data_IF_833149877070
#
_entry.id   IF_833149877070
#
_cell.length_a   1.000
_cell.length_b   1.000
_cell.length_c   1.000
_cell.angle_alpha   90.00
_cell.angle_beta   90.00
_cell.angle_gamma   90.00
#
_symmetry.space_group_name_H-M   'P 1'
#
loop_
_entity.id
_entity.type
_entity.pdbx_description
1 polymer ?
#
# COMPACT_ATOMS: atom_id res chain seq x y z
N UNK A 1 -47.13 26.53 44.54
CA UNK A 1 -47.41 24.85 43.92
C UNK A 1 -46.87 25.14 42.54
N UNK A 2 -45.81 25.23 41.82
CA UNK A 2 -45.25 23.98 41.76
C UNK A 2 -45.35 22.67 41.42
N UNK A 3 -45.28 22.05 39.91
CA UNK A 3 -45.20 20.51 39.81
C UNK A 3 -44.43 20.72 38.14
N UNK A 4 -43.13 20.19 37.88
CA UNK A 4 -42.28 20.76 36.59
C UNK A 4 -41.65 18.79 36.93
N UNK A 5 -42.08 18.49 36.04
CA UNK A 5 -41.55 16.67 35.61
C UNK A 5 -42.16 16.26 34.25
N UNK A 6 -41.53 15.91 33.29
CA UNK A 6 -39.93 15.73 32.68
C UNK A 6 -39.98 14.33 32.21
N UNK A 7 -39.78 13.94 31.61
CA UNK A 7 -39.42 12.79 30.69
C UNK A 7 -39.25 13.34 29.13
N UNK A 8 -37.89 13.24 28.82
CA UNK A 8 -36.96 12.97 27.97
C UNK A 8 -36.97 11.62 27.51
N UNK A 9 -37.38 11.28 26.07
CA UNK A 9 -37.02 9.58 25.76
C UNK A 9 -36.31 9.92 24.51
N UNK A 10 -35.13 10.13 24.12
CA UNK A 10 -34.19 10.57 23.44
C UNK A 10 -33.93 9.11 22.57
N UNK A 11 -34.58 9.39 21.08
CA UNK A 11 -34.30 7.96 20.41
C UNK A 11 -32.75 8.02 19.29
N UNK A 12 -32.06 7.33 20.21
CA UNK A 12 -30.33 6.78 19.80
C UNK A 12 -30.88 5.77 18.67
N UNK A 13 -30.61 6.13 17.69
CA UNK A 13 -30.89 5.52 16.48
C UNK A 13 -29.80 4.92 16.00
N UNK A 14 -29.10 3.93 15.96
CA UNK A 14 -27.96 3.75 15.82
C UNK A 14 -28.35 3.07 14.38
N UNK A 15 -27.52 4.00 13.60
CA UNK A 15 -27.01 4.10 12.15
C UNK A 15 -26.30 2.96 12.29
N UNK A 16 -26.43 2.15 12.12
CA UNK A 16 -25.25 0.60 11.85
C UNK A 16 -25.64 0.28 10.12
N UNK A 17 -25.16 1.35 9.39
CA UNK A 17 -24.85 0.47 8.08
C UNK A 17 -24.42 1.30 7.39
N UNK A 18 -22.98 0.58 7.42
CA UNK A 18 -22.00 0.74 6.70
C UNK A 18 -21.66 -0.10 5.62
N UNK A 19 -22.48 -0.81 4.70
CA UNK A 19 -22.02 -1.57 3.35
C UNK A 19 -21.41 -2.65 3.65
N UNK A 20 -22.20 -3.86 4.01
CA UNK A 20 -22.09 -4.92 3.88
C UNK A 20 -20.87 -5.78 3.05
N UNK A 21 -19.50 -6.07 3.67
CA UNK A 21 -18.30 -7.12 2.97
C UNK A 21 -19.30 -8.08 3.54
N UNK A 22 -19.41 -9.30 3.02
CA UNK A 22 -19.90 -10.48 3.34
C UNK A 22 -18.56 -11.15 3.82
N UNK A 23 -18.78 -11.39 5.04
CA UNK A 23 -17.50 -11.94 6.20
C UNK A 23 -17.12 -13.54 5.24
N UNK A 24 -17.04 -13.44 3.90
CA UNK A 24 -16.69 -14.79 3.67
C UNK A 24 -14.92 -14.92 4.06
N UNK A 25 -14.69 -15.92 4.97
CA UNK A 25 -13.42 -16.21 5.10
C UNK A 25 -12.66 -16.73 4.04
N UNK A 26 -11.93 -15.21 3.59
CA UNK A 26 -11.18 -15.36 2.39
C UNK A 26 -9.80 -16.02 2.76
N UNK A 27 -9.29 -17.24 2.53
CA UNK A 27 -8.14 -17.61 3.10
C UNK A 27 -7.08 -17.43 1.48
N UNK A 28 -5.92 -16.45 2.11
CA UNK A 28 -5.19 -15.81 1.43
C UNK A 28 -4.34 -17.34 1.21
N UNK A 29 -4.22 -17.89 -0.29
CA UNK A 29 -2.73 -19.03 -0.31
C UNK A 29 -1.85 -17.96 -0.23
N UNK A 30 -1.05 -18.63 -0.13
CA UNK A 30 0.47 -18.15 0.12
C UNK A 30 1.05 -18.53 -0.79
N UNK A 31 1.75 -17.12 -1.81
CA UNK A 31 2.27 -17.51 -2.97
C UNK A 31 3.34 -17.70 -2.91
N UNK A 32 4.17 -19.03 -3.45
CA UNK A 32 5.49 -19.64 -2.87
C UNK A 32 6.37 -18.13 -4.30
N UNK A 33 7.49 -17.57 -3.39
CA UNK A 33 8.19 -16.70 -4.00
C UNK A 33 9.21 -17.51 -4.44
N UNK A 34 10.07 -18.02 -5.81
CA UNK A 34 11.16 -18.13 -5.77
C UNK A 34 12.47 -17.27 -5.50
N UNK A 35 13.36 -18.44 -5.32
CA UNK A 35 14.56 -17.87 -4.94
C UNK A 35 15.81 -16.78 -6.40
N UNK A 36 15.12 -17.15 -7.27
CA UNK A 36 15.52 -16.53 -8.70
C UNK A 36 14.90 -15.37 -8.67
N UNK A 37 14.11 -15.01 -8.24
CA UNK A 37 12.81 -13.92 -7.96
C UNK A 37 13.07 -12.74 -7.23
N UNK A 38 13.55 -13.35 -6.16
CA UNK A 38 14.01 -12.61 -4.95
C UNK A 38 15.41 -12.44 -5.63
N UNK A 39 16.44 -13.02 -5.78
CA UNK A 39 18.13 -12.48 -6.51
C UNK A 39 17.68 -11.20 -7.60
N UNK A 40 16.81 -11.44 -8.51
CA UNK A 40 16.32 -11.11 -9.57
C UNK A 40 16.23 -9.08 -9.13
N UNK A 41 15.22 -9.49 -7.96
CA UNK A 41 14.88 -8.40 -7.55
C UNK A 41 15.93 -7.57 -6.44
N UNK A 42 16.77 -7.82 -5.80
CA UNK A 42 17.72 -7.50 -5.22
C UNK A 42 18.52 -6.76 -5.92
N UNK A 43 18.84 -7.01 -7.14
CA UNK A 43 19.90 -6.33 -7.88
C UNK A 43 19.33 -5.01 -8.04
N UNK A 44 18.05 -4.54 -8.04
CA UNK A 44 17.34 -3.39 -8.45
C UNK A 44 16.91 -2.72 -6.62
N UNK A 45 17.23 -2.85 -5.73
CA UNK A 45 17.22 -2.64 -4.69
C UNK A 45 18.38 -1.71 -4.44
N UNK A 46 17.68 -0.70 -3.25
CA UNK A 46 19.27 0.53 -3.27
C UNK A 46 19.45 -0.34 -1.51
N UNK A 47 20.96 -0.46 -1.93
CA UNK A 47 22.06 -1.05 -0.42
C UNK A 47 21.79 -0.52 0.66
N UNK A 48 21.90 0.98 0.18
CA UNK A 48 21.91 2.01 1.32
C UNK A 48 20.69 2.62 2.04
N UNK A 49 19.10 2.09 0.74
CA UNK A 49 17.87 2.76 1.85
C UNK A 49 17.65 1.53 3.59
N UNK A 50 18.63 0.49 3.48
CA UNK A 50 18.50 0.08 4.96
C UNK A 50 18.66 0.52 6.02
N UNK A 51 19.65 2.07 5.41
CA UNK A 51 19.95 2.94 6.75
C UNK A 51 18.78 3.79 7.33
N UNK A 52 17.90 3.53 6.03
CA UNK A 52 16.26 4.65 6.08
C UNK A 52 15.37 4.47 6.87
N UNK A 53 15.91 3.99 8.33
CA UNK A 53 14.68 3.80 9.42
C UNK A 53 13.32 4.27 9.61
N UNK A 54 12.06 3.77 8.99
CA UNK A 54 11.26 4.17 8.85
C UNK A 54 10.42 4.83 9.98
N UNK A 55 10.17 6.09 10.40
CA UNK A 55 9.78 6.62 11.41
C UNK A 55 8.34 6.37 11.90
N UNK A 56 8.33 6.05 13.27
CA UNK A 56 6.64 5.36 13.96
C UNK A 56 6.38 6.53 14.50
N UNK A 57 5.23 6.73 14.98
CA UNK A 57 4.33 7.36 15.88
C UNK A 57 5.13 8.24 17.19
N UNK A 58 5.70 6.78 17.91
CA UNK A 58 6.53 6.91 18.83
C UNK A 58 7.63 7.35 19.03
N UNK A 59 8.17 7.88 17.52
CA UNK A 59 9.75 8.18 17.24
C UNK A 59 9.17 9.36 17.60
N UNK A 60 8.41 10.34 16.21
CA UNK A 60 8.34 11.72 16.86
C UNK A 60 7.57 12.19 17.86
N UNK A 61 7.13 11.76 18.45
CA UNK A 61 6.52 12.12 19.76
C UNK A 61 7.58 12.03 21.06
N UNK A 62 8.78 11.43 20.97
CA UNK A 62 9.83 10.84 21.58
C UNK A 62 10.31 12.00 21.28
N UNK A 63 10.32 12.17 19.85
CA UNK A 63 12.05 13.12 19.51
C UNK A 63 10.92 14.75 20.28
N UNK A 64 9.96 15.07 19.69
CA UNK A 64 9.11 16.44 20.26
C UNK A 64 9.20 16.05 22.14
N UNK A 65 9.33 15.31 22.93
CA UNK A 65 8.99 15.40 24.09
C UNK A 65 10.57 15.66 24.47
N UNK A 66 11.57 15.27 23.94
CA UNK A 66 12.99 15.75 23.85
C UNK A 66 13.44 17.00 23.95
N UNK A 67 13.46 17.35 22.50
CA UNK A 67 13.34 18.90 22.30
C UNK A 67 12.66 19.51 23.28
N UNK A 68 11.35 19.67 23.64
CA UNK A 68 10.91 19.99 25.10
C UNK A 68 11.25 20.57 26.30
N UNK A 69 12.11 19.31 26.64
CA UNK A 69 13.01 19.10 28.15
C UNK A 69 14.30 19.85 28.10
N UNK A 70 14.68 19.64 26.76
CA UNK A 70 15.96 20.45 26.38
C UNK A 70 15.84 21.97 26.09
N UNK A 71 14.52 22.97 25.66
CA UNK A 71 14.35 23.89 25.50
C UNK A 71 14.13 24.21 26.86
N UNK A 72 13.37 23.32 27.83
CA UNK A 72 12.76 23.53 29.21
C UNK A 72 14.28 23.84 30.21
N UNK A 73 15.19 23.51 30.03
CA UNK A 73 16.40 22.74 30.89
C UNK A 73 16.58 21.77 31.88
N UNK A 74 15.77 20.87 31.57
CA UNK A 74 15.60 19.39 32.37
C UNK A 74 16.44 18.50 31.73
N UNK A 75 16.85 17.55 32.67
CA UNK A 75 17.83 16.77 32.16
C UNK A 75 17.37 15.57 31.83
N UNK A 76 18.32 15.25 30.85
CA UNK A 76 17.35 14.15 29.50
C UNK A 76 17.38 12.59 30.43
N UNK A 77 16.37 12.03 30.27
CA UNK A 77 16.50 10.96 30.53
C UNK A 77 16.66 9.76 29.74
N UNK A 78 16.89 9.03 30.65
CA UNK A 78 17.94 7.78 29.77
C UNK A 78 16.47 6.99 28.94
N UNK A 79 17.31 6.56 27.67
CA UNK A 79 16.32 5.82 26.97
C UNK A 79 15.95 4.28 28.02
N UNK A 80 16.15 3.69 28.77
CA UNK A 80 15.77 2.90 29.35
C UNK A 80 14.69 3.22 31.07
N UNK A 81 14.61 4.18 31.09
CA UNK A 81 13.42 4.64 32.64
C UNK A 81 11.96 4.86 32.22
N UNK A 82 10.88 4.08 32.38
CA UNK A 82 9.42 4.68 32.44
C UNK A 82 9.31 5.80 33.38
N UNK A 83 10.41 6.92 33.38
CA UNK A 83 10.05 8.18 34.31
C UNK A 83 8.64 8.86 33.72
N UNK A 84 8.18 9.46 34.80
CA UNK A 84 7.15 10.51 34.41
C UNK A 84 7.60 11.75 33.36
N UNK A 85 8.56 12.19 32.68
CA UNK A 85 9.12 12.67 31.77
C UNK A 85 8.44 12.22 29.85
N UNK A 86 7.99 11.06 30.35
CA UNK A 86 7.46 10.31 28.83
C UNK A 86 6.21 10.70 28.16
N UNK A 87 5.60 11.52 29.40
CA UNK A 87 4.14 12.55 28.97
C UNK A 87 3.97 13.44 28.01
N UNK A 88 3.18 13.19 27.18
CA UNK A 88 2.85 14.55 26.22
C UNK A 88 2.60 15.19 26.55
N UNK A 89 2.66 16.32 27.02
CA UNK A 89 3.00 17.62 27.82
C UNK A 89 1.23 17.83 27.40
N UNK A 90 0.56 18.44 28.57
CA UNK A 90 -1.28 18.86 28.35
C UNK A 90 -2.17 17.94 28.75
N UNK A 91 -1.63 16.34 29.11
CA UNK A 91 -2.65 15.38 29.48
C UNK A 91 -2.62 14.87 31.02
N UNK A 92 -3.98 15.46 31.54
CA UNK A 92 -3.76 15.20 32.94
C UNK A 92 -3.26 13.71 33.47
N UNK A 93 -2.66 13.46 34.66
CA UNK A 93 -1.82 11.98 35.27
C UNK A 93 -3.12 11.49 35.42
N UNK A 94 -4.17 11.14 35.57
CA UNK A 94 -5.48 10.40 35.88
C UNK A 94 -5.55 9.79 34.03
N UNK A 95 -6.01 10.50 33.24
CA UNK A 95 -6.07 10.09 31.60
C UNK A 95 -4.81 9.51 31.26
N UNK A 96 -3.40 9.92 31.94
CA UNK A 96 -1.91 9.01 31.52
C UNK A 96 -2.36 7.69 32.28
N UNK A 97 -2.75 7.39 32.88
CA UNK A 97 -3.46 5.95 33.82
C UNK A 97 -4.07 5.07 33.27
N UNK A 98 -5.24 5.72 32.69
CA UNK A 98 -6.49 5.29 31.50
C UNK A 98 -5.94 4.71 30.25
N UNK A 99 -5.33 5.41 29.43
CA UNK A 99 -4.92 5.13 28.27
C UNK A 99 -3.39 4.15 28.32
N UNK A 100 -2.61 3.90 29.41
CA UNK A 100 -1.95 2.93 29.80
C UNK A 100 -2.84 1.84 29.69
N UNK A 101 -3.62 1.88 30.69
CA UNK A 101 -4.60 0.33 31.13
C UNK A 101 -5.41 0.10 30.01
N UNK A 102 -5.45 1.10 29.10
CA UNK A 102 -6.05 0.69 27.53
C UNK A 102 -5.17 -0.11 26.52
N UNK A 103 -3.48 0.54 26.66
CA UNK A 103 -3.21 0.12 25.92
C UNK A 103 -2.70 -1.39 26.32
N UNK A 104 -2.20 -1.80 27.79
CA UNK A 104 -2.63 -2.92 28.06
C UNK A 104 -3.60 -4.40 27.60
N UNK A 105 -5.11 -3.60 27.79
CA UNK A 105 -6.13 -4.77 26.91
C UNK A 105 -5.88 -4.50 25.56
N UNK A 106 -5.53 -3.44 24.99
CA UNK A 106 -4.82 -3.71 23.28
C UNK A 106 -4.00 -4.91 22.85
N UNK A 107 -3.16 -4.80 23.96
CA UNK A 107 -1.95 -6.45 23.48
C UNK A 107 -2.78 -7.18 23.22
N UNK A 108 -3.68 -7.49 24.56
CA UNK A 108 -4.15 -8.61 24.87
C UNK A 108 -5.35 -9.04 24.04
N UNK A 109 -6.26 -7.78 23.16
CA UNK A 109 -7.11 -7.91 22.80
C UNK A 109 -7.45 -9.41 21.40
N UNK A 110 -8.51 -9.77 21.20
CA UNK A 110 -8.60 -10.88 20.54
C UNK A 110 -10.19 -10.34 19.69
N UNK A 111 -11.30 -10.56 20.20
CA UNK A 111 -12.52 -10.66 20.36
C UNK A 111 -12.95 -9.88 21.68
N UNK A 112 -14.50 -8.74 20.72
CA UNK A 112 -15.25 -8.44 21.86
C UNK A 112 -15.20 -6.56 21.66
N UNK A 113 -15.57 -6.10 22.76
CA UNK A 113 -15.71 -4.90 22.19
C UNK A 113 -14.85 -3.80 22.84
N UNK A 114 -14.30 -3.25 21.70
CA UNK A 114 -13.21 -2.00 22.30
C UNK A 114 -13.21 -0.70 23.27
N UNK A 115 -12.63 -0.62 24.55
CA UNK A 115 -12.87 0.20 25.42
C UNK A 115 -12.93 1.58 24.99
N UNK A 116 -14.57 2.15 25.34
CA UNK A 116 -15.01 3.47 25.36
C UNK A 116 -14.08 4.10 25.00
N UNK A 117 -13.01 4.33 26.17
CA UNK A 117 -11.92 5.43 26.32
C UNK A 117 -11.40 5.29 24.88
N UNK A 118 -10.90 4.51 24.22
CA UNK A 118 -10.17 3.94 22.77
C UNK A 118 -11.09 4.83 21.71
N UNK A 119 -12.18 4.65 21.71
CA UNK A 119 -13.13 4.56 20.91
C UNK A 119 -13.34 6.18 20.64
N UNK A 120 -13.31 7.19 21.52
CA UNK A 120 -13.25 8.26 21.77
C UNK A 120 -11.88 9.30 20.88
N UNK A 121 -10.82 8.45 20.45
CA UNK A 121 -9.87 9.40 20.41
C UNK A 121 -9.92 9.88 19.10
N UNK A 122 -10.53 9.37 17.91
CA UNK A 122 -10.40 9.27 16.96
C UNK A 122 -11.00 10.94 16.63
N UNK A 123 -12.21 11.42 17.86
CA UNK A 123 -13.01 12.85 18.12
C UNK A 123 -11.70 14.01 18.77
N UNK A 124 -10.41 13.47 19.10
CA UNK A 124 -10.25 14.52 19.97
C UNK A 124 -9.19 15.16 19.07
N UNK A 125 -8.87 16.75 19.40
CA UNK A 125 -7.98 16.94 18.47
C UNK A 125 -6.63 16.78 18.59
N UNK A 126 -5.84 16.47 19.82
CA UNK A 126 -4.35 16.32 20.18
C UNK A 126 -4.77 14.30 20.21
N UNK A 127 -5.67 14.05 19.34
CA UNK A 127 -5.29 12.39 19.50
C UNK A 127 -3.99 11.44 19.13
N UNK A 128 -3.46 12.25 18.64
CA UNK A 128 -1.91 11.59 18.18
C UNK A 128 -1.28 11.30 19.67
N UNK A 129 -0.98 12.22 20.18
CA UNK A 129 -0.68 12.16 21.63
C UNK A 129 -1.25 11.34 22.47
N UNK A 130 -2.72 11.08 22.41
CA UNK A 130 -3.52 10.20 23.25
C UNK A 130 -3.11 8.98 22.81
N UNK A 131 -3.07 8.67 21.32
CA UNK A 131 -2.98 7.11 20.71
C UNK A 131 -1.50 6.65 21.27
N UNK A 132 -0.50 7.44 21.57
CA UNK A 132 0.78 7.15 21.96
C UNK A 132 0.90 6.27 23.24
N UNK A 133 -0.17 7.12 24.61
CA UNK A 133 -0.36 6.56 25.72
C UNK A 133 -1.29 4.85 25.35
N UNK A 134 -1.34 4.54 24.37
CA UNK A 134 -2.12 3.54 24.33
C UNK A 134 -0.70 2.18 23.81
N UNK A 135 0.23 2.49 23.87
CA UNK A 135 1.70 2.05 22.84
C UNK A 135 0.87 0.72 21.54
N UNK A 136 0.76 1.88 20.51
CA UNK A 136 0.20 1.47 19.37
C UNK A 136 1.42 -0.01 18.98
N UNK A 137 2.75 0.14 19.69
CA UNK A 137 3.81 -0.78 19.21
C UNK A 137 3.04 -2.41 19.61
N UNK A 138 3.11 -2.27 20.71
CA UNK A 138 2.47 -3.69 21.12
C UNK A 138 1.22 -3.56 20.75
N UNK A 139 0.18 -3.50 20.30
CA UNK A 139 -1.10 -4.10 19.98
C UNK A 139 -1.09 -5.69 19.69
N UNK A 140 -2.33 -6.19 20.03
CA UNK A 140 -2.45 -7.37 18.72
C UNK A 140 -2.99 -7.17 17.33
N UNK A 141 -2.42 -8.11 16.52
CA UNK A 141 -3.30 -7.57 15.00
C UNK A 141 -4.51 -7.64 14.86
N UNK A 142 -5.72 -8.02 15.79
CA UNK A 142 -7.09 -7.78 15.62
C UNK A 142 -7.64 -6.03 16.71
N UNK A 143 -6.54 -5.95 17.52
CA UNK A 143 -6.74 -4.54 17.67
C UNK A 143 -6.45 -3.58 17.28
N UNK A 144 -5.15 -4.20 15.98
CA UNK A 144 -5.02 -3.10 14.96
C UNK A 144 -5.70 -3.15 13.87
N UNK A 145 -6.53 -4.22 13.71
CA UNK A 145 -7.77 -4.13 12.89
C UNK A 145 -8.89 -3.23 13.45
N UNK A 146 -9.34 -3.33 14.39
CA UNK A 146 -10.39 -2.56 15.06
C UNK A 146 -9.77 -1.50 15.09
N UNK A 147 -8.94 -0.62 15.66
CA UNK A 147 -8.32 0.42 15.38
C UNK A 147 -8.25 1.01 14.22
N UNK A 148 -7.81 0.47 12.93
CA UNK A 148 -7.93 0.30 11.46
C UNK A 148 -8.99 1.08 10.98
N UNK A 149 -9.97 0.10 11.66
CA UNK A 149 -11.70 0.16 11.31
C UNK A 149 -12.55 1.47 11.74
N UNK A 150 -11.95 1.59 12.73
CA UNK A 150 -12.60 3.00 13.39
C UNK A 150 -12.04 4.17 12.93
N UNK A 151 -10.89 4.09 13.49
CA UNK A 151 -10.07 5.38 12.81
C UNK A 151 -10.10 6.00 11.41
N UNK A 152 -10.10 4.98 10.45
CA UNK A 152 -10.64 5.42 8.83
C UNK A 152 -12.28 5.95 8.83
N UNK A 153 -13.09 5.22 9.27
CA UNK A 153 -14.16 5.73 9.43
C UNK A 153 -14.35 7.16 10.10
N UNK A 154 -13.40 7.61 10.83
CA UNK A 154 -13.98 8.41 11.79
C UNK A 154 -12.69 9.72 11.40
N UNK A 155 -11.71 9.74 11.21
CA UNK A 155 -10.82 10.61 10.94
C UNK A 155 -11.13 10.89 9.70
N UNK A 156 -10.65 12.50 9.28
CA UNK A 156 -10.39 12.76 8.11
C UNK A 156 -9.05 12.25 7.02
N UNK A 157 -9.27 12.67 5.89
CA UNK A 157 -7.99 11.97 4.73
C UNK A 157 -6.55 12.27 5.69
N UNK A 158 -6.26 13.44 5.87
CA UNK A 158 -4.97 14.12 6.11
C UNK A 158 -4.58 13.33 7.75
N UNK A 159 -5.24 12.97 8.69
CA UNK A 159 -5.55 12.35 9.91
C UNK A 159 -5.14 11.17 9.80
N UNK A 160 -6.02 10.41 8.70
CA UNK A 160 -6.39 8.80 9.05
C UNK A 160 -4.95 8.35 7.67
N UNK A 161 -4.42 9.61 6.66
CA UNK A 161 -3.07 8.75 6.39
C UNK A 161 -1.86 8.94 7.13
N UNK A 162 -1.70 9.69 8.37
CA UNK A 162 -0.42 9.91 9.46
C UNK A 162 -1.25 8.66 10.39
N UNK A 163 -2.08 8.26 10.63
CA UNK A 163 -2.57 7.52 11.04
C UNK A 163 -2.03 5.69 10.55
N UNK A 164 -2.62 5.72 8.98
CA UNK A 164 -1.87 5.46 7.97
C UNK A 164 0.04 5.05 8.46
N UNK A 165 0.34 5.89 8.33
CA UNK A 165 1.99 5.64 8.18
C UNK A 165 3.06 5.83 9.06
N UNK A 166 2.24 6.05 9.96
CA UNK A 166 2.98 6.07 11.52
C UNK A 166 2.64 4.97 12.43
N UNK A 167 1.76 4.23 12.19
CA UNK A 167 1.11 2.82 13.20
C UNK A 167 0.41 2.09 12.60
N UNK A 168 -0.02 2.20 11.17
CA UNK A 168 -0.69 0.92 10.41
C UNK A 168 0.49 0.12 9.79
N UNK A 169 1.55 1.00 8.99
CA UNK A 169 2.53 1.01 8.11
C UNK A 169 3.56 -0.32 9.10
N UNK A 170 4.10 0.50 9.90
CA UNK A 170 5.16 0.08 10.66
C UNK A 170 4.97 -1.48 11.29
N UNK A 171 3.50 -1.38 12.23
CA UNK A 171 2.81 -2.82 12.50
C UNK A 171 2.90 -3.82 11.65
N UNK A 172 2.82 -3.56 9.99
CA UNK A 172 2.11 -4.28 8.82
C UNK A 172 3.72 -5.19 8.97
N UNK A 173 4.65 -4.24 8.29
CA UNK A 173 6.07 -4.52 8.21
C UNK A 173 7.00 -5.30 9.13
N UNK A 174 6.74 -4.78 10.58
CA UNK A 174 7.33 -5.68 11.73
C UNK A 174 6.84 -7.34 11.64
N UNK A 175 5.43 -7.16 11.12
CA UNK A 175 4.51 -8.35 11.73
C UNK A 175 4.92 -9.43 9.96
N UNK A 176 5.33 -8.82 9.21
CA UNK A 176 5.71 -9.27 8.35
C UNK A 176 7.56 -10.15 8.18
N UNK A 177 8.28 -9.41 8.73
CA UNK A 177 9.64 -9.19 9.12
C UNK A 177 9.44 -10.35 9.99
N UNK A 178 8.88 -10.44 10.83
CA UNK A 178 9.16 -11.49 12.02
C UNK A 178 8.55 -12.48 11.69
N UNK A 179 7.41 -12.89 11.33
CA UNK A 179 6.60 -13.95 10.85
C UNK A 179 6.91 -14.69 9.26
N UNK A 180 7.35 -14.16 8.71
CA UNK A 180 7.63 -13.95 7.06
C UNK A 180 6.15 -14.75 6.53
N UNK A 181 5.21 -13.80 7.00
CA UNK A 181 3.53 -14.08 6.42
C UNK A 181 2.91 -12.31 7.18
N UNK A 182 2.02 -11.92 6.57
CA UNK A 182 1.29 -11.35 7.35
C UNK A 182 -0.08 -11.90 7.96
N UNK A 183 -0.09 -11.94 9.57
CA UNK A 183 -1.47 -12.26 10.65
C UNK A 183 -2.63 -11.61 9.30
N UNK A 184 -3.82 -12.29 9.62
CA UNK A 184 -4.98 -12.50 8.52
C UNK A 184 -6.00 -11.30 8.84
N UNK A 185 -6.10 -10.86 10.46
CA UNK A 185 -6.10 -9.22 10.89
C UNK A 185 -6.04 -8.28 10.20
N UNK A 186 -4.12 -8.47 10.46
CA UNK A 186 -3.85 -7.11 9.46
C UNK A 186 -4.14 -7.24 7.90
N UNK A 187 -4.04 -7.89 7.42
CA UNK A 187 -4.66 -8.21 5.74
C UNK A 187 -6.30 -7.45 6.05
N UNK A 188 -6.76 -7.81 6.92
CA UNK A 188 -8.04 -6.83 6.81
C UNK A 188 -8.22 -5.55 6.99
N UNK A 189 -7.23 -4.81 8.39
CA UNK A 189 -6.76 -4.20 8.32
C UNK A 189 -6.20 -3.25 7.30
N UNK A 190 -5.62 -3.69 6.30
CA UNK A 190 -5.33 -3.20 4.79
C UNK A 190 -6.25 -2.98 4.20
N UNK A 191 -6.96 -4.18 4.04
CA UNK A 191 -8.46 -3.63 3.01
C UNK A 191 -8.82 -2.69 3.60
N UNK A 192 -9.27 -2.61 4.59
CA UNK A 192 -10.40 -1.65 5.63
C UNK A 192 -9.82 -0.28 5.64
N UNK A 193 -8.57 -0.09 5.67
CA UNK A 193 -7.66 1.22 5.09
C UNK A 193 -7.68 1.88 3.84
N UNK A 194 -7.85 0.59 2.75
CA UNK A 194 -8.13 1.01 1.20
C UNK A 194 -10.02 1.96 1.38
N UNK A 195 -10.14 1.60 2.29
CA UNK A 195 -11.60 2.49 2.36
C UNK A 195 -11.51 3.92 2.04
N UNK A 196 -10.37 4.63 1.86
CA UNK A 196 -10.26 6.02 1.85
C UNK A 196 -8.96 6.06 0.98
N UNK A 197 -9.17 6.28 0.09
CA UNK A 197 -7.96 5.90 -0.95
C UNK A 197 -6.89 6.71 -1.08
N UNK A 198 -7.40 8.40 -0.71
CA UNK A 198 -6.28 9.18 -0.62
C UNK A 198 -5.26 8.64 0.26
N UNK A 199 -5.73 8.69 1.85
CA UNK A 199 -5.00 8.37 2.54
C UNK A 199 -4.32 7.15 2.74
N UNK A 200 -4.95 5.84 2.08
CA UNK A 200 -4.33 4.76 1.57
C UNK A 200 -2.96 4.84 1.11
N UNK A 201 -3.08 5.44 -0.41
CA UNK A 201 -2.04 5.47 -1.15
C UNK A 201 -1.10 6.44 -0.64
N UNK A 202 -0.87 7.64 -0.02
CA UNK A 202 -0.10 8.84 0.63
C UNK A 202 0.24 7.85 1.86
N UNK A 203 -0.43 7.21 2.93
CA UNK A 203 -0.14 6.91 4.08
C UNK A 203 0.49 4.97 4.07
N UNK A 204 0.25 4.51 2.99
CA UNK A 204 0.60 3.27 2.82
C UNK A 204 1.93 2.71 1.50
N UNK A 205 0.90 3.35 0.20
CA UNK A 205 1.75 2.48 -0.72
C UNK A 205 3.02 3.12 -1.00
N UNK A 206 2.98 4.48 -1.21
CA UNK A 206 4.03 5.13 -1.47
C UNK A 206 4.73 5.78 -0.62
N UNK A 207 4.56 5.58 0.59
CA UNK A 207 5.51 5.75 1.50
C UNK A 207 6.81 4.33 1.92
N UNK A 208 6.02 3.20 1.81
CA UNK A 208 6.19 1.93 1.47
C UNK A 208 7.28 1.92 0.29
N UNK A 209 7.06 2.41 -1.11
CA UNK A 209 8.24 2.67 -2.32
C UNK A 209 9.28 3.32 -2.29
N UNK A 210 8.69 4.75 -1.56
CA UNK A 210 9.86 5.66 -1.50
C UNK A 210 10.77 5.39 -0.12
N UNK A 211 10.67 4.31 0.63
CA UNK A 211 11.78 4.37 1.48
C UNK A 211 12.19 3.16 0.81
N UNK A 212 12.90 3.08 -0.41
CA UNK A 212 13.84 1.71 -0.75
C UNK A 212 13.95 0.32 -0.14
N UNK A 213 13.41 0.19 0.99
CA UNK A 213 13.38 -0.74 1.96
C UNK A 213 12.49 -1.88 1.30
N UNK A 214 11.41 -2.09 0.02
CA UNK A 214 9.96 -2.48 0.42
C UNK A 214 10.49 -3.82 -0.18
N UNK A 215 10.37 -4.99 0.61
CA UNK A 215 10.63 -6.23 0.13
C UNK A 215 9.72 -6.98 -0.35
N UNK A 216 9.94 -8.09 -1.47
CA UNK A 216 9.11 -8.17 -1.99
C UNK A 216 7.96 -8.93 -1.74
N UNK A 217 8.19 -10.04 -0.38
CA UNK A 217 7.11 -10.35 0.45
C UNK A 217 5.96 -9.21 1.14
N UNK A 218 7.03 -7.82 1.04
CA UNK A 218 5.57 -6.81 1.37
C UNK A 218 5.19 -6.14 -0.04
N UNK A 219 5.63 -6.50 -0.80
CA UNK A 219 4.90 -5.92 -2.15
C UNK A 219 4.17 -6.96 -2.64
N UNK A 220 4.54 -8.19 -3.04
CA UNK A 220 3.38 -9.32 -3.07
C UNK A 220 1.48 -8.78 -2.27
N UNK A 221 2.02 -9.17 -1.12
CA UNK A 221 1.05 -8.54 -0.27
C UNK A 221 -0.20 -7.67 -0.32
N UNK A 222 0.68 -6.31 -0.46
CA UNK A 222 0.25 -5.06 -0.83
C UNK A 222 -0.52 -5.47 -2.13
N UNK A 223 0.28 -5.63 -2.90
CA UNK A 223 -0.50 -6.25 -4.39
C UNK A 223 -1.75 -6.91 -4.18
N UNK A 224 -2.36 -8.32 -3.36
CA UNK A 224 -3.07 -8.58 -3.18
C UNK A 224 -3.93 -8.02 -3.18
N UNK A 225 -3.84 -6.97 -1.92
CA UNK A 225 -4.63 -5.98 -1.17
C UNK A 225 -5.24 -5.20 -2.86
N UNK A 226 -4.53 -4.74 -3.17
CA UNK A 226 -5.07 -3.69 -4.21
C UNK A 226 -6.03 -4.01 -5.24
N UNK A 227 -5.24 -5.78 -5.82
CA UNK A 227 -6.26 -6.48 -6.21
C UNK A 227 -7.37 -6.64 -6.42
N UNK A 228 -7.93 -6.91 -4.78
CA UNK A 228 -9.31 -7.45 -3.90
C UNK A 228 -9.85 -6.35 -3.89
N UNK A 229 -9.28 -4.69 -3.87
CA UNK A 229 -9.93 -3.42 -3.38
C UNK A 229 -10.53 -2.77 -4.49
N UNK A 230 -11.81 -2.42 -4.79
CA UNK A 230 -12.27 -1.57 -5.73
C UNK A 230 -11.95 -0.42 -5.28
N UNK A 231 -10.82 0.84 -6.21
CA UNK A 231 -10.38 1.88 -6.14
C UNK A 231 -10.96 2.75 -6.80
N UNK A 232 -11.21 4.01 -6.50
CA UNK A 232 -11.90 4.90 -7.64
C UNK A 232 -10.36 5.55 -8.53
N UNK A 233 -10.82 5.61 -9.84
CA UNK A 233 -10.14 5.85 -11.21
C UNK A 233 -9.20 6.97 -10.79
N UNK A 234 -9.63 8.07 -10.15
CA UNK A 234 -8.53 9.34 -9.99
C UNK A 234 -7.68 9.10 -9.36
N UNK A 235 -7.54 8.49 -7.82
CA UNK A 235 -6.63 8.28 -7.06
C UNK A 235 -5.68 7.35 -7.55
N UNK A 236 -6.06 6.26 -7.91
CA UNK A 236 -5.67 5.26 -8.89
C UNK A 236 -4.38 5.92 -9.89
N UNK A 237 -4.66 6.77 -10.79
CA UNK A 237 -4.22 7.77 -11.69
C UNK A 237 -3.21 8.29 -11.61
N UNK A 238 -3.64 8.80 -10.02
CA UNK A 238 -2.46 9.61 -9.59
C UNK A 238 -1.44 8.91 -9.17
N UNK A 239 -1.58 7.56 -8.20
CA UNK A 239 -0.60 7.38 -7.53
C UNK A 239 0.16 6.40 -8.41
N UNK A 240 -0.42 6.03 -9.65
CA UNK A 240 0.71 5.40 -10.90
C UNK A 240 1.33 6.67 -11.50
N UNK A 241 1.17 7.90 -11.76
CA UNK A 241 1.97 8.78 -12.18
C UNK A 241 3.41 8.81 -11.24
N UNK A 242 2.51 8.80 -9.56
CA UNK A 242 3.48 9.26 -8.67
C UNK A 242 4.64 7.34 -8.95
N UNK A 243 4.20 6.31 -8.87
CA UNK A 243 4.88 5.31 -9.15
C UNK A 243 5.93 5.93 -10.07
N UNK A 244 5.65 5.89 -11.12
CA UNK A 244 6.04 5.90 -12.28
C UNK A 244 7.59 6.95 -12.21
N UNK A 245 7.24 7.80 -11.74
CA UNK A 245 8.40 9.58 -11.74
C UNK A 245 9.21 8.84 -10.46
N UNK A 246 9.24 8.03 -9.67
CA UNK A 246 9.75 7.83 -8.31
C UNK A 246 11.42 7.10 -9.15
N UNK A 247 12.28 7.28 -7.90
CA UNK A 247 13.43 5.98 -8.27
C UNK A 247 13.42 4.60 -8.32
N UNK A 248 13.34 3.73 -9.01
CA UNK A 248 12.76 2.74 -9.91
C UNK A 248 13.53 1.68 -8.66
N UNK A 249 12.91 0.81 -8.07
CA UNK A 249 13.33 0.29 -7.35
C UNK A 249 12.44 -1.57 -8.17
N UNK A 250 12.89 -2.79 -7.81
CA UNK A 250 12.34 -3.96 -8.59
C UNK A 250 10.81 -3.98 -7.88
N UNK A 251 10.34 -3.63 -6.71
CA UNK A 251 8.86 -3.91 -6.26
C UNK A 251 7.88 -2.79 -6.85
N UNK A 252 8.41 -1.75 -7.07
CA UNK A 252 7.49 -0.46 -7.91
C UNK A 252 6.64 -1.37 -8.76
N UNK A 253 7.28 -2.50 -9.58
CA UNK A 253 7.01 -3.06 -11.19
C UNK A 253 5.31 -3.80 -10.95
N UNK A 254 5.66 -4.27 -9.33
CA UNK A 254 4.24 -5.08 -9.30
C UNK A 254 3.29 -4.17 -8.85
N UNK A 255 3.36 -2.81 -8.22
CA UNK A 255 2.08 -2.10 -7.98
C UNK A 255 1.85 -1.20 -9.46
N UNK A 256 2.57 -1.06 -9.85
CA UNK A 256 2.21 -0.41 -11.63
C UNK A 256 1.74 -1.19 -12.39
N UNK A 257 1.70 -2.53 -12.43
CA UNK A 257 1.84 -3.66 -12.85
C UNK A 257 -0.02 -3.95 -12.80
N UNK A 258 -0.57 -3.87 -11.41
CA UNK A 258 -1.35 -4.26 -10.48
C UNK A 258 -2.47 -2.65 -10.79
N UNK A 259 -2.28 -2.20 -10.75
CA UNK A 259 -2.87 -0.54 -11.15
C UNK A 259 -3.62 -0.40 -12.44
N UNK A 260 -2.81 -1.10 -13.20
CA UNK A 260 -2.86 -1.26 -15.08
C UNK A 260 -3.62 -2.33 -15.20
N UNK A 261 -3.55 -3.22 -14.58
CA UNK A 261 -4.46 -5.08 -14.83
C UNK A 261 -5.89 -4.44 -14.08
N UNK A 262 -6.46 -2.74 -13.14
CA UNK A 262 -7.61 -2.55 -12.90
C UNK A 262 -8.42 -2.01 -14.02
N UNK A 263 -7.27 -1.78 -15.36
CA UNK A 263 -8.12 -1.89 -16.67
C UNK A 263 -8.84 -0.02 -16.73
N UNK A 264 -8.34 0.48 -16.17
CA UNK A 264 -9.11 2.26 -15.78
C UNK A 264 -8.85 2.86 -17.53
N UNK A 265 -9.43 3.81 -16.88
CA UNK A 265 -9.62 4.76 -18.28
C UNK A 265 -8.07 5.94 -17.87
N UNK A 266 -7.18 5.23 -17.94
CA UNK A 266 -6.23 6.49 -17.92
C UNK A 266 -6.14 8.00 -18.95
N UNK A 267 -5.97 9.36 -17.40
CA UNK A 267 -5.68 10.32 -18.53
C UNK A 267 -4.29 10.44 -19.76
N UNK A 268 -4.40 11.18 -20.09
CA UNK A 268 -3.21 11.22 -20.65
C UNK A 268 -1.98 11.36 -20.74
N UNK A 269 -2.20 12.46 -19.70
CA UNK A 269 -0.90 12.77 -18.60
C UNK A 269 -0.18 11.49 -18.08
N UNK A 270 -0.54 10.32 -17.53
CA UNK A 270 -0.73 9.56 -16.64
C UNK A 270 0.09 8.38 -17.62
N UNK A 271 -0.51 8.20 -18.81
CA UNK A 271 -0.11 7.44 -20.02
C UNK A 271 1.56 7.68 -20.68
N UNK A 272 1.12 9.15 -20.99
CA UNK A 272 2.73 9.77 -21.22
C UNK A 272 3.71 9.54 -20.04
N UNK A 273 3.46 10.32 -18.72
CA UNK A 273 4.14 9.20 -17.22
C UNK A 273 4.79 7.97 -17.71
N UNK A 274 3.79 7.14 -17.94
CA UNK A 274 4.20 5.63 -18.45
C UNK A 274 5.63 5.42 -19.09
N UNK A 275 5.11 5.64 -20.25
CA UNK A 275 5.90 5.82 -21.58
C UNK A 275 7.37 6.40 -21.40
N UNK A 276 7.96 7.46 -20.28
CA UNK A 276 8.78 7.91 -19.81
C UNK A 276 9.61 6.93 -19.06
N UNK A 277 8.36 6.20 -17.86
CA UNK A 277 9.01 5.60 -16.92
C UNK A 277 9.76 4.10 -18.12
N UNK A 278 8.95 3.58 -18.53
CA UNK A 278 9.30 2.59 -19.51
C UNK A 278 10.84 2.83 -20.26
N UNK A 279 10.70 4.13 -20.96
CA UNK A 279 11.73 4.57 -21.70
C UNK A 279 13.14 4.95 -21.34
N UNK A 280 12.78 5.35 -19.73
CA UNK A 280 13.35 5.34 -18.78
C UNK A 280 15.04 4.19 -18.88
N UNK A 281 14.49 3.36 -18.79
CA UNK A 281 15.54 1.61 -19.39
C UNK A 281 16.04 1.57 -20.35
N UNK A 282 16.04 2.33 -21.43
CA UNK A 282 16.50 2.16 -22.58
C UNK A 282 18.12 2.43 -22.43
N UNK A 283 18.86 2.61 -21.02
CA UNK A 283 19.88 2.82 -20.85
C UNK A 283 20.30 1.59 -19.98
N UNK A 284 19.44 0.89 -19.46
CA UNK A 284 20.14 0.12 -18.19
C UNK A 284 20.68 -1.04 -19.14
N UNK A 285 21.46 -1.49 -18.59
CA UNK A 285 22.61 -2.63 -18.28
C UNK A 285 22.41 -3.93 -18.07
N UNK A 286 21.57 -3.43 -16.54
CA UNK A 286 21.23 -4.38 -15.43
C UNK A 286 19.90 -5.42 -16.03
N UNK A 287 20.02 -6.81 -16.51
CA UNK A 287 18.99 -7.39 -16.99
C UNK A 287 17.56 -7.00 -15.73
N UNK A 288 16.17 -6.53 -16.35
CA UNK A 288 15.26 -6.45 -15.70
C UNK A 288 14.71 -7.69 -15.32
N UNK A 289 13.96 -7.50 -14.36
CA UNK A 289 13.15 -8.62 -13.91
C UNK A 289 11.72 -8.91 -14.38
N UNK A 290 11.07 -10.33 -14.49
CA UNK A 290 10.33 -10.49 -15.38
C UNK A 290 8.93 -9.62 -15.22
N UNK A 291 8.81 -8.93 -13.75
CA UNK A 291 7.45 -8.29 -13.34
C UNK A 291 7.89 -7.28 -14.08
N UNK A 292 8.75 -6.72 -14.53
CA UNK A 292 8.88 -5.60 -15.18
C UNK A 292 8.52 -5.73 -16.98
N UNK A 293 8.90 -6.81 -17.60
CA UNK A 293 8.37 -6.92 -18.70
C UNK A 293 7.15 -7.65 -18.84
N UNK A 294 6.59 -7.86 -17.63
CA UNK A 294 4.84 -8.15 -17.80
C UNK A 294 4.31 -6.83 -17.20
N UNK A 295 4.71 -6.10 -16.52
CA UNK A 295 4.28 -4.51 -16.35
C UNK A 295 3.99 -3.91 -17.70
N UNK A 296 5.21 -4.04 -18.92
CA UNK A 296 5.00 -3.23 -19.56
C UNK A 296 4.18 -3.82 -20.74
N UNK A 297 3.85 -5.61 -21.07
CA UNK A 297 2.94 -5.83 -21.51
C UNK A 297 1.55 -5.74 -21.28
N UNK A 298 1.47 -5.74 -19.63
CA UNK A 298 -0.33 -5.23 -19.39
C UNK A 298 -0.67 -3.92 -19.84
N UNK A 299 0.74 -2.63 -19.73
CA UNK A 299 0.63 -1.30 -20.33
C UNK A 299 0.11 -1.63 -21.47
N UNK A 300 0.95 -1.91 -22.42
CA UNK A 300 0.26 -2.23 -24.12
C UNK A 300 -0.71 -2.83 -24.42
N UNK A 301 -1.21 -4.26 -23.42
CA UNK A 301 -2.36 -4.65 -24.20
C UNK A 301 -3.83 -3.51 -23.98
N UNK A 302 -3.32 -3.18 -22.87
CA UNK A 302 -4.54 -2.08 -22.13
C UNK A 302 -4.50 -0.46 -22.69
N UNK A 303 -3.45 -0.11 -23.38
CA UNK A 303 -3.47 1.35 -23.57
C UNK A 303 -3.00 1.83 -25.03
N UNK A 304 -2.51 0.55 -25.58
CA UNK A 304 -1.53 0.68 -27.08
C UNK A 304 -2.48 1.82 -28.18
N UNK A 305 -3.67 1.86 -28.09
CA UNK A 305 -4.57 2.95 -28.81
C UNK A 305 -4.37 4.76 -28.12
N UNK A 306 -3.93 4.72 -26.84
CA UNK A 306 -3.67 5.91 -26.29
C UNK A 306 -2.07 6.37 -26.37
N UNK A 307 -1.27 5.20 -27.07
CA UNK A 307 -0.19 6.04 -27.07
C UNK A 307 0.13 6.72 -28.30
N UNK A 308 1.18 7.72 -28.42
CA UNK A 308 1.70 8.63 -29.49
C UNK A 308 2.80 7.75 -30.15
N UNK A 309 2.70 7.87 -31.72
CA UNK A 309 3.21 7.37 -32.55
C UNK A 309 4.50 7.36 -32.51
N UNK A 310 5.32 8.86 -32.40
CA UNK A 310 6.47 8.66 -32.19
C UNK A 310 7.05 7.26 -30.80
N UNK A 311 6.46 7.43 -29.54
CA UNK A 311 6.77 6.98 -28.76
C UNK A 311 6.56 5.27 -28.68
N UNK A 312 5.52 4.92 -29.90
CA UNK A 312 5.51 3.00 -30.11
C UNK A 312 6.48 3.15 -30.80
N UNK A 313 7.48 4.29 -32.01
CA UNK A 313 8.46 3.43 -32.22
C UNK A 313 9.68 3.25 -31.55
N UNK A 314 9.59 4.29 -30.07
CA UNK A 314 10.98 4.44 -29.15
C UNK A 314 10.61 3.03 -28.24
N UNK A 315 9.26 2.39 -28.33
CA UNK A 315 8.69 1.21 -27.28
C UNK A 315 9.64 -0.29 -27.93
N UNK A 316 9.47 0.19 -29.19
CA UNK A 316 9.75 -1.04 -30.35
C UNK A 316 11.45 -1.06 -30.41
N UNK A 317 11.95 0.02 -30.22
CA UNK A 317 13.39 0.11 -29.91
C UNK A 317 13.84 -0.60 -28.43
N UNK A 318 13.18 0.14 -27.24
CA UNK A 318 13.28 -0.45 -26.47
C UNK A 318 12.88 -2.16 -26.30
N UNK A 319 12.20 -2.64 -26.39
CA UNK A 319 12.27 -3.80 -26.75
C UNK A 319 12.95 -4.86 -27.11
N UNK A 320 13.65 -4.18 -27.77
CA UNK A 320 14.76 -5.27 -28.42
C UNK A 320 16.13 -5.12 -27.74
N UNK A 321 16.06 -4.36 -27.27
CA UNK A 321 17.51 -4.20 -26.18
C UNK A 321 17.04 -4.59 -24.85
N UNK A 322 16.33 -4.38 -24.20
CA UNK A 322 15.70 -5.20 -23.18
C UNK A 322 14.79 -5.90 -23.64
N UNK A 323 15.51 -7.91 -23.47
CA UNK A 323 14.29 -8.39 -24.65
C UNK A 323 14.62 -9.80 -23.50
N UNK A 324 13.10 -10.23 -23.66
CA UNK A 324 12.48 -11.43 -22.57
C UNK A 324 11.85 -12.34 -24.05
N UNK A 325 12.63 -13.36 -23.82
CA UNK A 325 12.02 -14.67 -24.70
C UNK A 325 10.82 -14.99 -24.39
N UNK A 326 9.69 -14.98 -23.80
CA UNK A 326 8.08 -15.10 -23.62
C UNK A 326 7.59 -14.09 -23.92
N UNK A 327 8.04 -13.11 -23.28
CA UNK A 327 7.22 -11.72 -23.45
C UNK A 327 7.24 -10.46 -24.64
N UNK A 328 8.75 -10.15 -24.69
CA UNK A 328 8.57 -9.50 -25.63
C UNK A 328 8.24 -9.60 -26.86
N UNK A 329 7.80 -10.59 -27.49
CA UNK A 329 7.17 -11.11 -28.80
C UNK A 329 5.50 -10.80 -28.76
N UNK A 330 5.20 -11.07 -27.60
CA UNK A 330 3.85 -10.50 -26.67
C UNK A 330 3.92 -8.83 -27.49
N UNK A 331 4.50 -8.22 -26.99
CA UNK A 331 4.65 -6.81 -26.39
C UNK A 331 4.71 -6.51 -27.84
N UNK A 332 5.89 -6.88 -28.46
CA UNK A 332 5.86 -6.63 -30.28
C UNK A 332 4.50 -6.42 -30.94
N UNK A 333 4.07 -8.11 -30.68
CA UNK A 333 2.24 -8.14 -31.65
C UNK A 333 1.45 -7.11 -31.09
N UNK A 334 1.08 -6.89 -29.73
CA UNK A 334 0.35 -5.74 -29.38
C UNK A 334 0.75 -3.97 -29.86
N UNK A 335 1.39 -3.90 -29.82
CA UNK A 335 2.39 -2.24 -30.63
C UNK A 335 2.15 -2.26 -31.79
N UNK A 336 2.14 -3.46 -33.07
CA UNK A 336 2.00 -3.45 -34.45
C UNK A 336 0.86 -3.29 -34.66
N UNK A 337 -0.45 -4.43 -33.59
CA UNK A 337 -1.55 -4.72 -33.95
C UNK A 337 -2.47 -3.08 -33.56
N UNK A 338 -2.33 -2.18 -33.29
CA UNK A 338 -2.59 -1.26 -32.98
C UNK A 338 -2.41 0.42 -33.61
N UNK A 339 -3.18 1.13 -34.10
CA UNK A 339 -3.52 2.65 -34.00
C UNK A 339 -2.77 3.45 -32.75
N UNK A 340 -2.29 4.34 -33.44
CA UNK A 340 -1.64 5.65 -32.69
C UNK A 340 -2.63 6.55 -32.12
N UNK A 341 -2.08 7.04 -30.91
CA UNK A 341 -3.07 8.40 -30.25
C UNK A 341 -3.66 9.48 -31.48
N UNK A 342 -4.77 9.56 -31.77
CA UNK A 342 -5.04 10.78 -32.77
C UNK A 342 -5.08 10.67 -34.12
N UNK A 343 -4.78 8.74 -34.68
CA UNK A 343 -4.96 8.65 -35.76
C UNK A 343 -6.49 8.03 -36.14
N UNK A 344 -6.91 8.66 -37.25
CA UNK A 344 -8.45 8.21 -37.62
C UNK A 344 -8.49 6.70 -38.14
N UNK A 345 -9.17 5.94 -37.46
CA UNK A 345 -9.35 4.49 -37.89
C UNK A 345 -9.73 4.23 -39.61
N UNK A 346 -8.88 4.06 -40.19
CA UNK A 346 -8.83 3.91 -41.60
C UNK A 346 -10.32 2.72 -41.68
N UNK A 347 -11.54 3.14 -42.31
CA UNK A 347 -12.55 3.53 -42.41
C UNK A 347 -12.91 1.75 -43.40
N UNK A 348 -13.11 0.71 -41.91
CA UNK A 348 -13.80 -0.09 -42.53
C UNK A 348 -12.80 -1.56 -41.71
N UNK A 349 -12.03 -1.43 -40.58
CA UNK A 349 -11.90 -1.66 -39.99
C UNK A 349 -12.83 -2.49 -38.29
N UNK A 350 -13.35 -3.17 -38.27
CA UNK A 350 -14.60 -3.67 -37.29
C UNK A 350 -13.91 -3.86 -36.25
N UNK A 351 -14.48 -2.63 -35.31
CA UNK A 351 -13.64 -2.55 -34.19
C UNK A 351 -13.96 -3.99 -33.31
N UNK A 352 -13.27 -4.55 -33.48
CA UNK A 352 -13.33 -6.04 -32.77
C UNK A 352 -12.59 -5.58 -30.82
N UNK A 353 -13.65 -5.15 -30.50
CA UNK A 353 -13.70 -5.44 -28.77
C UNK A 353 -12.85 -6.38 -28.37
N UNK A 354 -11.64 -6.97 -28.23
CA UNK A 354 -11.05 -7.86 -27.57
C UNK A 354 -11.69 -8.36 -26.29
N UNK A 355 -12.56 -9.40 -27.08
CA UNK A 355 -12.75 -10.56 -25.34
C UNK A 355 -11.42 -11.15 -24.97
N UNK A 356 -10.76 -10.59 -24.42
CA UNK A 356 -9.63 -11.09 -23.89
C UNK A 356 -10.19 -12.74 -23.14
N UNK A 357 -9.66 -13.67 -23.75
CA UNK A 357 -9.93 -15.11 -22.55
C UNK A 357 -9.61 -15.11 -21.24
N UNK A 358 -10.15 -15.22 -20.82
CA UNK A 358 -10.00 -15.23 -19.58
C UNK A 358 -9.32 -16.77 -18.63
N UNK A 359 -8.74 -17.69 -19.76
CA UNK A 359 -8.09 -18.41 -19.23
C UNK A 359 -6.38 -18.20 -19.47
N UNK A 360 -5.57 -17.30 -19.17
CA UNK A 360 -4.04 -17.22 -18.46
C UNK A 360 -4.12 -16.78 -17.04
N UNK A 361 -4.47 -17.95 -16.06
CA UNK A 361 -4.15 -18.13 -14.99
C UNK A 361 -3.05 -18.70 -15.24
N UNK A 362 -1.95 -18.29 -15.27
CA UNK A 362 -0.60 -19.46 -14.59
C UNK A 362 -0.72 -20.02 -13.73
N UNK A 363 -0.67 -21.46 -13.84
CA UNK A 363 -0.53 -22.28 -12.88
C UNK A 363 0.82 -22.70 -12.74
N UNK A 364 1.60 -22.35 -11.36
CA UNK A 364 2.66 -22.54 -11.75
C UNK A 364 3.13 -23.66 -11.65
N UNK A 365 2.76 -24.76 -11.74
CA UNK A 365 2.63 -26.24 -11.22
C UNK A 365 2.82 -27.01 -12.73
N UNK A 366 2.75 -26.18 -13.43
CA UNK A 366 2.48 -26.73 -15.20
C UNK A 366 3.65 -26.76 -16.13
N UNK A 367 4.40 -25.64 -15.55
CA UNK A 367 5.78 -25.42 -16.40
C UNK A 367 6.46 -26.73 -17.11
N UNK A 368 6.16 -27.10 -18.21
CA UNK A 368 7.34 -27.78 -18.90
C UNK A 368 8.65 -27.83 -18.54
N UNK A 369 9.48 -29.13 -17.95
CA UNK A 369 10.83 -28.39 -17.35
C UNK A 369 11.71 -28.40 -18.36
N UNK A 370 12.33 -27.33 -18.31
CA UNK A 370 13.05 -26.57 -19.23
C UNK A 370 14.67 -27.81 -19.26
N UNK A 371 14.40 -28.07 -20.91
CA UNK A 371 15.61 -29.02 -21.43
C UNK A 371 16.72 -27.61 -21.49
N UNK A 372 17.19 -28.54 -20.46
CA UNK A 372 19.25 -27.78 -20.33
C UNK A 372 19.12 -28.70 -21.79
N UNK A 373 20.00 -27.79 -22.48
CA UNK A 373 21.05 -28.27 -23.51
C UNK A 373 22.32 -28.46 -23.04
N UNK A 374 22.28 -29.77 -22.95
CA UNK A 374 24.27 -30.23 -22.65
C UNK A 374 25.14 -30.07 -23.25
N UNK A 375 26.14 -28.78 -22.98
CA UNK A 375 27.01 -28.41 -23.35
C UNK A 375 28.09 -29.21 -24.03
N UNK A 376 28.31 -29.23 -25.42
CA UNK A 376 29.39 -30.31 -25.70
C UNK A 376 31.22 -29.50 -25.74
#
# INVERSE_FOLDING_TARGET
MRAYQGHDADSDVESDDAGGFSDVEEHWEEEEIGLEDEAALARFMNPEAASQQQRTLSDIIMERIREKQEAGGMPAIPEDEEGPGMVPGGIKPELVELYKEVGKILRRFTTGKVPKAFKIIPKLENWEDVLFLTDPEGWSPHATYQATRMFVSNLNAKMAQRFMALVLLPHVRRDISDNRRLHHALFQALKKAAYKPDAFYKGLLLPLCQSGTCTLREAVILSSVLTRVSLPMLHSAAALARLAGMAYSGVNSFFIRVLLDKKYALPYRVIDALVDHFLGFRKEERQLPVVWHQSLLTFVQRYKHEIRAEDKQLLHKLIRRQFHYLVTPEVHRELEASRSRGEKSKAGAMEVQARVSSKVTENIRELPPVLLMEED
#
